data_IF_909571654164
#
_entry.id   IF_909571654164
#
_cell.length_a   1.000
_cell.length_b   1.000
_cell.length_c   1.000
_cell.angle_alpha   90.00
_cell.angle_beta   90.00
_cell.angle_gamma   90.00
#
_symmetry.space_group_name_H-M   'P 1'
#
loop_
_entity.id
_entity.type
_entity.pdbx_description
1 polymer ?
#
# COMPACT_ATOMS: atom_id res chain seq x y z
N UNK A 1 6.93 13.02 7.63
CA UNK A 1 7.02 12.19 8.36
C UNK A 1 5.80 12.33 9.22
N UNK A 2 5.25 11.30 9.38
CA UNK A 2 3.92 11.27 10.39
C UNK A 2 4.14 9.72 11.52
N UNK A 3 3.61 10.26 12.70
CA UNK A 3 3.23 9.68 13.78
C UNK A 3 2.06 9.07 14.56
N UNK A 4 1.61 7.93 14.80
CA UNK A 4 0.69 7.50 15.33
C UNK A 4 1.18 6.79 16.28
N UNK A 5 1.32 7.02 17.58
CA UNK A 5 2.39 5.85 18.57
C UNK A 5 3.55 5.19 18.29
N UNK A 6 3.26 4.51 18.04
CA UNK A 6 4.23 3.61 17.66
C UNK A 6 4.45 3.42 16.40
N UNK A 7 3.25 3.36 15.57
CA UNK A 7 3.52 3.54 13.64
C UNK A 7 4.43 4.92 13.33
N UNK A 8 5.24 4.81 12.81
CA UNK A 8 6.12 6.00 11.69
C UNK A 8 6.14 5.57 9.93
N UNK A 9 5.54 7.04 9.56
CA UNK A 9 5.37 6.43 8.16
C UNK A 9 6.45 7.51 7.68
N UNK A 10 7.91 7.49 6.68
CA UNK A 10 8.28 8.76 6.54
C UNK A 10 9.46 8.19 5.34
N UNK A 11 9.89 8.93 4.59
CA UNK A 11 10.39 9.07 3.47
C UNK A 11 11.58 7.43 3.37
N UNK A 12 12.15 6.89 2.71
CA UNK A 12 13.05 5.72 2.00
C UNK A 12 14.27 6.33 2.22
N UNK A 13 15.02 6.05 3.31
CA UNK A 13 16.34 6.36 3.17
C UNK A 13 17.59 5.34 2.37
N UNK A 14 18.56 5.64 2.11
CA UNK A 14 19.41 5.22 1.44
C UNK A 14 20.11 4.15 2.42
N UNK A 15 19.81 3.75 4.02
CA UNK A 15 20.22 2.87 4.85
C UNK A 15 19.18 2.09 5.00
N UNK A 16 17.86 2.54 4.25
CA UNK A 16 17.25 1.41 4.44
C UNK A 16 16.83 0.38 3.39
N UNK A 17 17.99 0.52 2.52
CA UNK A 17 17.87 -0.45 1.16
C UNK A 17 18.02 -1.96 1.43
N UNK A 18 19.33 -2.15 2.25
CA UNK A 18 19.49 -3.29 2.54
C UNK A 18 18.60 -4.16 3.69
N UNK A 19 17.65 -3.36 4.06
CA UNK A 19 16.49 -4.47 4.71
C UNK A 19 15.51 -4.53 3.52
N UNK A 20 15.06 -3.60 3.14
CA UNK A 20 13.90 -3.61 2.22
C UNK A 20 14.14 -4.38 0.83
N UNK A 21 15.64 -4.85 0.63
CA UNK A 21 15.64 -5.68 -0.72
C UNK A 21 15.60 -6.80 0.30
N UNK A 22 16.24 -7.00 1.48
CA UNK A 22 16.02 -8.53 2.08
C UNK A 22 14.67 -8.77 2.39
N UNK A 23 13.53 -7.78 2.80
CA UNK A 23 12.48 -8.40 3.15
C UNK A 23 11.57 -8.02 2.03
N UNK A 24 12.05 -7.69 0.79
CA UNK A 24 11.20 -8.23 -0.66
C UNK A 24 11.54 -9.09 -0.97
N UNK A 25 12.77 -9.01 -1.55
CA UNK A 25 13.57 -10.40 -2.21
C UNK A 25 14.74 -11.39 -2.07
N UNK A 26 14.40 -11.19 -0.95
CA UNK A 26 15.86 -12.55 -0.44
C UNK A 26 14.77 -13.69 -0.26
N UNK A 27 13.88 -14.31 -0.44
CA UNK A 27 12.96 -15.23 -0.23
C UNK A 27 12.25 -15.19 -1.85
N UNK A 28 12.47 -16.43 -2.52
CA UNK A 28 11.71 -16.88 -4.00
C UNK A 28 10.28 -16.47 -3.60
N UNK A 29 9.68 -17.27 -2.30
CA UNK A 29 8.30 -17.22 -2.74
C UNK A 29 8.04 -16.40 -0.87
N UNK A 30 7.74 -14.76 -0.86
CA UNK A 30 7.90 -14.64 0.34
C UNK A 30 6.50 -14.16 0.71
N UNK A 31 6.23 -14.94 1.94
CA UNK A 31 4.99 -14.57 2.37
C UNK A 31 3.86 -14.04 1.99
N UNK A 32 4.04 -12.79 1.87
CA UNK A 32 3.58 -11.47 2.04
C UNK A 32 3.00 -11.60 0.40
N UNK A 33 3.74 -12.34 -0.41
CA UNK A 33 3.23 -12.23 -2.11
C UNK A 33 2.22 -12.98 -2.25
N UNK A 34 1.55 -13.86 -1.22
CA UNK A 34 0.09 -14.67 -1.01
C UNK A 34 -1.12 -13.73 -1.02
N UNK A 35 -0.86 -12.35 -0.53
CA UNK A 35 -1.99 -11.40 -0.40
C UNK A 35 -1.75 -10.13 -1.63
N UNK A 36 -0.46 -9.92 -1.95
CA UNK A 36 -0.28 -8.67 -2.95
C UNK A 36 0.41 -9.36 -4.53
N UNK A 37 -1.18 -9.38 -4.92
CA UNK A 37 -1.29 -9.59 -6.73
C UNK A 37 -0.10 -11.25 -6.83
N UNK A 38 -0.96 -12.32 -6.53
CA UNK A 38 -0.15 -13.77 -5.92
C UNK A 38 -0.29 -14.01 -7.47
N UNK A 39 -1.02 -13.36 -8.30
CA UNK A 39 -1.22 -14.33 -9.74
C UNK A 39 -0.21 -13.38 -10.67
N UNK A 40 0.46 -12.65 -10.25
CA UNK A 40 1.98 -12.12 -11.21
C UNK A 40 2.93 -12.71 -10.69
N UNK A 41 3.97 -12.98 -11.21
CA UNK A 41 5.48 -13.56 -10.83
C UNK A 41 5.95 -12.71 -9.93
N UNK A 42 6.61 -13.54 -9.07
CA UNK A 42 7.39 -12.55 -7.76
C UNK A 42 8.86 -12.46 -8.59
N UNK A 43 9.32 -11.33 -8.88
CA UNK A 43 10.39 -11.13 -9.76
C UNK A 43 11.91 -11.72 -8.85
N UNK A 44 12.65 -12.59 -8.79
CA UNK A 44 14.06 -12.44 -7.92
C UNK A 44 14.86 -11.58 -8.77
N UNK A 45 15.56 -10.22 -7.67
CA UNK A 45 15.81 -9.04 -7.73
C UNK A 45 17.53 -9.32 -7.16
N UNK A 46 18.36 -9.07 -7.58
CA UNK A 46 19.63 -9.09 -6.69
C UNK A 46 19.60 -7.52 -6.15
N UNK A 47 20.81 -7.40 -4.69
CA UNK A 47 20.87 -6.65 -4.41
C UNK A 47 21.25 -5.64 -5.23
N UNK A 48 22.82 -5.81 -5.89
CA UNK A 48 23.23 -5.05 -6.63
C UNK A 48 22.59 -4.19 -7.96
N UNK A 49 21.15 -4.94 -8.47
CA UNK A 49 20.50 -4.53 -9.27
C UNK A 49 19.17 -4.02 -8.42
N UNK A 50 19.07 -4.05 -7.52
CA UNK A 50 17.97 -3.06 -6.64
C UNK A 50 18.75 -2.03 -6.16
N UNK A 51 19.73 -1.59 -6.11
CA UNK A 51 20.33 -0.75 -5.68
C UNK A 51 20.78 0.47 -6.83
N UNK A 52 20.58 0.04 -8.42
CA UNK A 52 20.38 0.72 -9.56
C UNK A 52 19.15 1.43 -9.38
N UNK A 53 17.78 0.96 -8.54
CA UNK A 53 16.60 2.14 -8.64
C UNK A 53 16.45 2.87 -7.30
N UNK A 54 17.70 2.96 -6.90
CA UNK A 54 17.54 3.77 -5.51
C UNK A 54 17.58 5.54 -5.80
N UNK A 55 17.63 6.15 -6.46
CA UNK A 55 17.13 7.21 -6.78
C UNK A 55 15.44 7.18 -6.94
N UNK A 56 15.02 6.48 -7.90
CA UNK A 56 13.83 6.38 -7.89
C UNK A 56 12.95 5.79 -6.29
N UNK A 57 13.43 5.86 -5.63
CA UNK A 57 13.15 4.97 -4.33
C UNK A 57 13.29 5.61 -3.05
N UNK A 58 14.75 6.92 -2.84
CA UNK A 58 15.04 7.26 -2.15
C UNK A 58 14.61 8.59 -2.26
N UNK A 59 14.65 9.34 -0.49
CA UNK A 59 14.01 10.73 -0.66
C UNK A 59 12.38 10.77 -1.81
N UNK A 60 11.99 9.98 -1.85
CA UNK A 60 10.72 10.35 -3.23
C UNK A 60 9.13 10.78 -2.35
N UNK A 61 8.52 11.59 -2.81
CA UNK A 61 7.43 11.81 -2.15
C UNK A 61 6.34 10.87 -2.60
N UNK A 62 6.27 10.28 -3.41
CA UNK A 62 5.48 9.15 -3.14
C UNK A 62 5.31 7.87 -2.75
N UNK A 63 6.71 7.38 -1.69
CA UNK A 63 7.39 5.96 -1.16
C UNK A 63 7.33 6.76 -0.05
N UNK A 64 6.95 5.70 1.09
CA UNK A 64 7.39 5.47 2.70
C UNK A 64 7.55 4.33 2.61
N UNK A 65 8.34 4.16 4.15
CA UNK A 65 8.52 3.16 4.86
C UNK A 65 7.84 3.01 5.93
N UNK A 66 6.57 1.93 6.47
CA UNK A 66 5.93 1.89 7.48
C UNK A 66 7.02 1.33 8.01
N UNK A 67 7.47 2.10 9.74
CA UNK A 67 8.21 1.62 10.68
C UNK A 67 7.42 1.35 11.86
N UNK A 68 7.48 0.51 12.77
CA UNK A 68 7.09 0.07 13.85
C UNK A 68 8.20 -0.06 15.52
N UNK A 69 8.00 0.73 16.47
CA UNK A 69 9.03 0.65 16.97
C UNK A 69 10.28 0.55 16.70
N UNK A 70 10.97 0.92 15.58
CA UNK A 70 12.44 1.11 15.10
C UNK A 70 12.57 -0.16 13.91
N UNK A 71 11.66 -0.76 13.66
CA UNK A 71 11.57 -2.04 12.46
C UNK A 71 10.49 -1.26 11.11
N UNK A 72 11.17 -1.40 10.33
CA UNK A 72 10.71 -1.68 9.14
C UNK A 72 9.55 -2.87 8.95
N UNK A 73 8.34 -2.66 8.52
CA UNK A 73 7.30 -3.56 8.70
C UNK A 73 6.82 -3.84 7.12
N UNK A 74 7.13 -2.54 6.40
CA UNK A 74 5.97 -2.47 5.07
C UNK A 74 6.52 -1.24 4.23
N UNK A 75 5.54 -1.15 3.22
CA UNK A 75 5.94 0.23 2.54
C UNK A 75 4.64 0.61 2.14
N UNK A 76 4.59 1.84 1.94
CA UNK A 76 2.96 2.61 1.19
C UNK A 76 3.25 3.68 0.48
N UNK A 77 3.05 4.17 -0.30
CA UNK A 77 3.13 4.93 -1.41
C UNK A 77 1.28 5.34 -2.23
N UNK A 78 1.79 5.94 -2.93
CA UNK A 78 0.93 6.18 -4.45
C UNK A 78 0.98 6.21 -5.39
N UNK A 79 0.57 5.61 -6.48
CA UNK A 79 1.21 6.23 -7.93
C UNK A 79 0.09 6.85 -8.70
N UNK A 80 0.04 7.49 -9.86
CA UNK A 80 -1.08 8.09 -10.92
C UNK A 80 -1.54 7.55 -11.63
N UNK A 81 -2.59 7.62 -12.16
CA UNK A 81 -3.76 6.49 -13.11
C UNK A 81 -3.97 7.63 -14.09
N UNK A 82 -3.97 8.88 -13.66
CA UNK A 82 -3.89 9.98 -14.50
C UNK A 82 -3.98 11.12 -13.84
N UNK A 83 -2.73 11.22 -13.99
CA UNK A 83 -2.59 13.30 -13.10
C UNK A 83 -3.16 14.41 -14.28
N UNK A 84 -3.70 14.56 -15.00
CA UNK A 84 -4.23 15.52 -15.43
C UNK A 84 -5.91 15.61 -14.98
N UNK A 85 -6.58 14.31 -14.26
CA UNK A 85 -7.86 14.23 -13.65
C UNK A 85 -7.36 14.13 -12.17
N UNK A 86 -6.38 14.74 -11.81
CA UNK A 86 -5.97 14.31 -10.30
C UNK A 86 -6.65 13.17 -9.87
N UNK A 87 -6.43 12.02 -10.72
CA UNK A 87 -6.44 10.53 -10.42
C UNK A 87 -5.67 9.80 -9.86
N UNK A 88 -5.19 9.20 -8.08
CA UNK A 88 -4.42 8.43 -8.47
C UNK A 88 -4.57 7.20 -7.68
N UNK A 89 -4.36 6.48 -7.21
CA UNK A 89 -4.11 5.17 -6.04
C UNK A 89 -3.07 5.15 -5.53
N UNK A 90 -3.57 4.35 -4.32
CA UNK A 90 -2.40 4.22 -3.26
C UNK A 90 -2.18 2.60 -3.52
N UNK A 91 -1.22 2.64 -2.79
CA UNK A 91 0.06 0.89 -2.50
C UNK A 91 0.36 0.60 -1.39
N UNK A 92 -0.21 -0.27 -0.47
CA UNK A 92 0.88 -0.76 0.75
C UNK A 92 1.49 -2.19 0.68
N UNK A 93 2.12 -2.46 1.01
CA UNK A 93 2.52 -4.28 1.89
C UNK A 93 3.20 -3.88 3.08
N UNK A 94 2.62 -4.63 3.94
CA UNK A 94 3.06 -5.20 5.34
C UNK A 94 3.98 -6.84 4.91
N UNK A 95 5.22 -6.57 4.83
CA UNK A 95 6.11 -7.58 4.70
C UNK A 95 6.37 -8.80 5.71
N UNK A 96 5.93 -8.54 7.09
CA UNK A 96 6.42 -9.27 8.14
C UNK A 96 4.66 -9.85 8.38
N UNK A 97 4.92 -10.79 8.77
CA UNK A 97 3.45 -11.36 9.15
C UNK A 97 3.04 -11.76 10.48
N UNK A 98 4.02 -11.29 11.62
CA UNK A 98 3.97 -10.62 12.90
C UNK A 98 2.89 -9.20 12.55
N UNK A 99 2.80 -8.63 11.97
CA UNK A 99 2.12 -6.98 12.36
C UNK A 99 1.02 -7.29 11.71
N UNK A 100 0.67 -8.30 10.87
CA UNK A 100 -0.78 -8.63 10.65
C UNK A 100 -1.90 -8.59 11.30
N UNK A 101 -3.33 -8.18 10.72
CA UNK A 101 -4.21 -8.15 12.00
C UNK A 101 -4.14 -7.14 12.90
N UNK A 102 -2.96 -6.25 13.21
CA UNK A 102 -2.54 -5.63 14.46
C UNK A 102 -3.43 -4.38 14.08
N UNK A 103 -4.15 -3.62 13.06
CA UNK A 103 -4.45 -2.30 12.29
C UNK A 103 -3.55 -1.95 12.21
N UNK A 104 -2.46 -2.09 11.37
CA UNK A 104 -1.47 -0.84 10.89
C UNK A 104 -1.72 -0.44 9.80
N UNK A 105 -1.75 -2.02 9.06
CA UNK A 105 -2.48 -1.15 7.77
C UNK A 105 -3.50 -0.15 7.65
N UNK A 106 -4.31 -0.26 8.15
CA UNK A 106 -5.35 0.63 8.34
C UNK A 106 -5.24 2.14 8.86
N UNK A 107 -4.10 2.03 9.94
CA UNK A 107 -3.77 3.25 10.72
C UNK A 107 -2.63 3.90 9.20
N UNK A 108 -2.04 3.30 8.23
CA UNK A 108 -0.94 4.15 7.71
C UNK A 108 -1.87 4.14 6.50
N UNK A 109 -2.92 3.35 6.18
CA UNK A 109 -3.84 4.27 5.10
C UNK A 109 -4.49 5.15 5.36
N UNK A 110 -5.02 5.14 6.50
CA UNK A 110 -5.61 6.24 6.79
C UNK A 110 -4.56 7.55 7.22
N UNK A 111 -3.68 7.82 7.51
CA UNK A 111 -2.76 8.62 7.19
C UNK A 111 -2.23 9.00 6.02
N UNK A 112 -1.84 8.28 5.31
CA UNK A 112 -2.04 8.64 4.12
C UNK A 112 -2.94 9.28 3.46
N UNK A 113 -4.02 8.99 3.37
CA UNK A 113 -5.51 9.29 2.52
C UNK A 113 -5.32 10.59 3.47
N UNK A 114 -5.23 11.28 4.62
CA UNK A 114 -5.33 12.27 5.17
C UNK A 114 -4.03 13.52 4.54
N UNK A 115 -2.63 12.64 4.63
CA UNK A 115 -1.95 13.53 3.53
C UNK A 115 -2.23 13.81 2.54
N UNK A 116 -2.84 12.96 1.54
CA UNK A 116 -3.02 13.29 0.41
C UNK A 116 -4.20 14.72 0.46
N UNK A 117 -4.95 14.33 0.49
CA UNK A 117 -6.27 14.84 0.48
C UNK A 117 -6.43 16.43 1.06
N UNK A 118 -4.79 16.72 1.99
CA UNK A 118 -4.64 17.78 2.47
C UNK A 118 -3.72 18.88 1.85
N UNK A 119 -3.16 17.63 1.31
CA UNK A 119 -1.65 18.90 0.82
C UNK A 119 -1.70 18.82 -0.92
N UNK A 120 -3.44 18.02 -1.77
CA UNK A 120 -3.34 17.99 -2.64
C UNK A 120 -4.55 18.31 -2.91
N UNK A 121 -4.86 18.97 -4.38
CA UNK A 121 -6.70 19.48 -4.87
C UNK A 121 -7.26 17.79 -5.29
N UNK A 122 -6.88 16.56 -4.67
CA UNK A 122 -7.34 15.28 -5.06
C UNK A 122 -9.44 15.09 -5.07
N UNK A 123 -9.80 15.03 -5.78
CA UNK A 123 -11.26 14.46 -5.48
C UNK A 123 -11.80 13.21 -5.42
N UNK A 124 -10.63 12.12 -4.85
CA UNK A 124 -10.92 11.30 -5.04
C UNK A 124 -9.67 10.30 -4.74
N UNK A 125 -9.00 9.54 -3.83
CA UNK A 125 -8.24 8.50 -3.61
C UNK A 125 -8.69 7.29 -3.33
N UNK A 126 -8.46 5.94 -4.06
CA UNK A 126 -8.50 4.61 -4.53
C UNK A 126 -7.56 3.87 -4.64
N UNK A 127 -7.33 1.98 -4.26
CA UNK A 127 -6.81 1.61 -4.39
C UNK A 127 -7.27 0.12 -5.17
N UNK A 128 -7.07 -0.70 -5.66
CA UNK A 128 -7.23 -1.88 -6.36
C UNK A 128 -6.42 -2.90 -5.50
N UNK A 129 -7.36 -4.19 -5.56
CA UNK A 129 -6.70 -5.55 -4.46
C UNK A 129 -7.58 -6.33 -5.44
N UNK A 130 -7.81 -7.71 -4.83
CA UNK A 130 -8.34 -8.77 -5.17
C UNK A 130 -9.35 -9.20 -4.06
N UNK A 131 -10.27 -10.29 -4.61
CA UNK A 131 -11.32 -10.74 -4.05
C UNK A 131 -10.56 -12.02 -2.48
N UNK A 132 -9.51 -12.19 -3.51
CA UNK A 132 -8.78 -13.35 -2.38
C UNK A 132 -7.86 -12.42 -1.12
N UNK A 133 -7.53 -10.79 -1.00
CA UNK A 133 -7.43 -10.04 -0.23
C UNK A 133 -8.78 -9.90 0.65
N UNK A 134 -8.88 -10.53 1.51
CA UNK A 134 -10.14 -9.47 1.68
C UNK A 134 -9.93 -8.96 3.23
N UNK A 135 -8.53 -8.99 3.74
CA UNK A 135 -8.02 -8.02 4.70
C UNK A 135 -8.05 -6.72 4.03
N UNK A 136 -7.20 -6.87 2.88
CA UNK A 136 -7.34 -5.55 2.21
C UNK A 136 -8.86 -4.91 2.13
N UNK A 137 -9.63 -5.42 1.78
CA UNK A 137 -11.55 -4.90 1.55
C UNK A 137 -12.07 -4.77 2.71
N UNK A 138 -11.70 -5.34 3.47
CA UNK A 138 -11.80 -5.01 4.82
C UNK A 138 -11.41 -3.58 5.50
N UNK A 139 -10.01 -3.32 4.87
CA UNK A 139 -9.54 -2.20 6.05
C UNK A 139 -10.40 -1.22 4.93
N UNK A 140 -10.12 -1.30 3.59
CA UNK A 140 -11.33 -0.33 3.25
C UNK A 140 -12.60 -0.09 3.37
N UNK A 141 -13.80 -0.50 3.69
CA UNK A 141 -14.75 -0.70 4.23
C UNK A 141 -14.63 -0.16 5.95
N UNK A 142 -13.84 -0.53 6.45
CA UNK A 142 -13.32 0.24 8.10
C UNK A 142 -12.96 2.08 7.68
N UNK A 143 -12.45 2.18 6.49
CA UNK A 143 -12.18 3.24 6.80
C UNK A 143 -13.20 4.54 5.74
N UNK A 144 -14.67 3.76 5.39
CA UNK A 144 -15.54 4.11 5.29
C UNK A 144 -15.46 4.41 3.51
N UNK A 145 -14.52 3.63 2.63
CA UNK A 145 -14.53 3.53 1.34
C UNK A 145 -15.50 2.57 0.76
N UNK A 146 -15.78 3.13 -0.52
CA UNK A 146 -17.27 2.49 -1.12
C UNK A 146 -16.14 1.05 -2.26
N UNK A 147 -16.97 0.08 -2.17
CA UNK A 147 -16.29 -0.63 -3.60
C UNK A 147 -16.76 0.10 -4.74
N UNK A 148 -16.42 0.56 -5.86
CA UNK A 148 -16.26 1.17 -6.80
C UNK A 148 -16.71 0.28 -8.06
N UNK A 149 -15.49 -0.76 -7.98
CA UNK A 149 -16.00 -1.94 -8.88
C UNK A 149 -15.45 -3.26 -8.43
N UNK A 150 -16.42 -4.19 -8.74
CA UNK A 150 -15.72 -5.84 -8.97
C UNK A 150 -16.02 -6.35 -10.11
N UNK A 151 -14.81 -6.50 -10.64
CA UNK A 151 -14.71 -7.02 -11.92
C UNK A 151 -14.65 -8.39 -12.04
N UNK A 152 -15.60 -9.39 -11.93
CA UNK A 152 -15.44 -10.77 -11.66
C UNK A 152 -14.96 -11.41 -12.81
N UNK A 153 -14.08 -12.71 -11.96
CA UNK A 153 -13.14 -13.69 -12.73
C UNK A 153 -12.20 -13.43 -13.66
N UNK A 154 -11.59 -12.11 -13.42
CA UNK A 154 -10.40 -11.51 -14.51
C UNK A 154 -8.62 -12.19 -13.66
N UNK A 155 -8.68 -12.05 -12.59
CA UNK A 155 -7.62 -13.31 -11.75
C UNK A 155 -7.72 -14.52 -11.63
N UNK A 156 -6.57 -15.17 -12.09
CA UNK A 156 -6.47 -17.03 -11.89
C UNK A 156 -5.28 -17.32 -11.61
N UNK A 157 -5.82 -17.71 -9.82
CA UNK A 157 -4.28 -18.18 -8.97
C UNK A 157 -4.74 -19.63 -8.54
N UNK A 158 -4.01 -20.58 -8.54
CA UNK A 158 -3.60 -21.62 -7.84
C UNK A 158 -5.33 -22.65 -8.48
N UNK A 159 -5.39 -22.53 -9.32
CA UNK A 159 -6.93 -23.04 -10.38
C UNK A 159 -8.08 -22.76 -10.04
N UNK A 160 -8.31 -20.92 -9.45
CA UNK A 160 -9.38 -20.95 -9.06
C UNK A 160 -9.28 -19.46 -10.09
N UNK A 161 -10.67 -18.77 -10.03
CA UNK A 161 -10.83 -17.77 -10.59
C UNK A 161 -11.37 -16.64 -9.53
N UNK A 162 -10.87 -15.39 -9.45
CA UNK A 162 -10.75 -14.21 -8.66
C UNK A 162 -11.31 -12.95 -9.32
N UNK A 163 -12.05 -12.46 -8.49
CA UNK A 163 -12.48 -10.74 -8.63
C UNK A 163 -11.23 -9.86 -8.68
N UNK A 164 -11.34 -8.92 -9.56
CA UNK A 164 -10.70 -7.18 -9.38
C UNK A 164 -11.46 -6.12 -8.44
N UNK A 165 -10.97 -6.09 -7.20
CA UNK A 165 -11.56 -4.76 -6.45
C UNK A 165 -11.12 -3.77 -6.58
N UNK A 166 -12.29 -2.72 -6.83
CA UNK A 166 -11.64 -1.40 -6.54
C UNK A 166 -12.32 -0.45 -5.58
N UNK A 167 -11.64 -0.39 -4.56
CA UNK A 167 -11.88 0.94 -3.35
C UNK A 167 -11.85 2.08 -3.50
N UNK A 168 -12.42 3.23 -3.65
CA UNK A 168 -12.76 4.30 -3.22
C UNK A 168 -12.87 5.32 -2.50
N UNK A 169 -12.66 6.83 -2.25
CA UNK A 169 -13.54 7.94 -1.10
C UNK A 169 -12.89 8.94 -1.73
N UNK A 170 -14.05 9.61 -1.90
CA UNK A 170 -14.13 10.91 -2.16
C UNK A 170 -13.87 11.71 -1.36
N UNK A 171 -13.46 12.99 -1.71
CA UNK A 171 -12.96 14.44 -1.00
C UNK A 171 -13.99 15.10 0.09
N UNK A 172 -15.64 14.83 -0.20
CA UNK A 172 -16.26 15.12 0.53
C UNK A 172 -16.94 13.83 1.96
N UNK A 173 -16.58 12.52 1.11
CA UNK A 173 -16.61 11.31 2.44
C UNK A 173 -15.69 11.80 3.15
N UNK A 174 -14.52 12.16 2.85
CA UNK A 174 -13.02 12.04 4.42
C UNK A 174 -13.27 13.41 4.89
N UNK A 175 -13.64 14.27 4.21
CA UNK A 175 -13.98 15.52 4.94
C UNK A 175 -15.59 15.57 6.22
N UNK A 176 -16.08 14.73 5.64
CA UNK A 176 -17.31 14.42 6.65
C UNK A 176 -17.53 13.25 7.37
N UNK A 177 -15.95 12.21 6.94
CA UNK A 177 -16.12 11.15 8.05
C UNK A 177 -14.67 11.38 9.31
N UNK A 178 -15.66 11.08 10.34
CA UNK A 178 -14.89 11.27 12.06
C UNK A 178 -13.46 10.32 11.85
N UNK A 179 -13.08 9.71 11.50
CA UNK A 179 -12.46 8.60 11.82
C UNK A 179 -10.61 9.32 11.06
N UNK A 180 -10.90 10.85 10.01
CA UNK A 180 -10.47 11.41 9.55
C UNK A 180 -9.85 12.87 10.63
N UNK A 181 -10.43 12.61 11.39
CA UNK A 181 -10.63 14.43 12.14
C UNK A 181 -9.62 14.32 13.24
#
# INVERSE_FOLDING_TARGET
>A
MYRDKELIIRPILEADLSELWSLIYSEELPEWKKWDAPYFEHKHVTYQDYLKTKDALVNQDNRWVIEVNGEIIGTIGYYWEHKPSNWLEIGIVIYKPAYWSGGYGTRAIRILINHLFTTMPLVRVGYTTWSGNERMIKVGEKLGMTMEARLRKCRYYNGEYYDSIRMGLLREEWESNPQFK
#
